data_IF_983186623751
#
_entry.id   IF_983186623751
#
_cell.length_a   1.000
_cell.length_b   1.000
_cell.length_c   1.000
_cell.angle_alpha   90.00
_cell.angle_beta   90.00
_cell.angle_gamma   90.00
#
_symmetry.space_group_name_H-M   'P 1'
#
loop_
_entity.id
_entity.type
_entity.pdbx_description
1 polymer ?
#
# COMPACT_ATOMS: atom_id res chain seq x y z
N UNK A 1 6.59 -49.57 -54.49
CA UNK A 1 6.90 -48.47 -53.32
C UNK A 1 7.00 -48.66 -52.16
N UNK A 2 8.48 -48.11 -51.73
CA UNK A 2 8.69 -48.16 -50.72
C UNK A 2 8.55 -47.63 -49.77
N UNK A 3 8.16 -47.35 -48.48
CA UNK A 3 8.27 -46.59 -47.41
C UNK A 3 9.48 -46.50 -46.60
N UNK A 4 9.46 -45.67 -46.28
CA UNK A 4 11.08 -44.88 -45.75
C UNK A 4 11.02 -45.27 -43.71
N UNK A 5 12.20 -46.54 -44.02
CA UNK A 5 12.08 -46.65 -42.19
C UNK A 5 12.36 -45.38 -41.43
N UNK A 6 11.59 -44.93 -40.40
CA UNK A 6 12.11 -43.96 -39.79
C UNK A 6 13.17 -44.67 -38.84
N UNK A 7 13.89 -43.73 -38.31
CA UNK A 7 14.94 -44.44 -37.64
C UNK A 7 14.76 -43.93 -36.10
N UNK A 8 14.97 -44.76 -34.83
CA UNK A 8 14.03 -44.33 -33.52
C UNK A 8 15.06 -43.15 -32.92
N UNK A 9 16.08 -42.95 -33.59
CA UNK A 9 17.37 -42.00 -33.04
C UNK A 9 16.49 -40.57 -33.47
N UNK A 10 15.80 -40.14 -34.36
CA UNK A 10 15.57 -38.73 -34.80
C UNK A 10 14.79 -37.79 -33.06
N UNK A 11 13.80 -38.50 -33.06
CA UNK A 11 13.00 -38.49 -30.95
C UNK A 11 13.62 -37.95 -30.73
N UNK A 12 14.94 -38.83 -30.31
CA UNK A 12 15.62 -38.19 -28.97
C UNK A 12 16.32 -36.74 -29.09
N UNK A 13 16.76 -36.24 -29.78
CA UNK A 13 17.15 -34.97 -30.77
C UNK A 13 16.38 -34.20 -30.49
N UNK A 14 15.30 -34.18 -30.84
CA UNK A 14 14.31 -32.64 -30.54
C UNK A 14 13.90 -32.88 -29.45
N UNK A 15 14.01 -33.80 -28.47
CA UNK A 15 13.81 -33.13 -26.97
C UNK A 15 14.57 -32.46 -26.34
N UNK A 16 16.23 -32.58 -26.35
CA UNK A 16 16.53 -31.99 -26.08
C UNK A 16 16.71 -30.44 -26.84
N UNK A 17 16.61 -30.42 -27.87
CA UNK A 17 16.60 -28.90 -27.58
C UNK A 17 15.38 -27.81 -27.56
N UNK A 18 14.27 -28.62 -27.00
CA UNK A 18 13.10 -28.35 -26.38
C UNK A 18 13.43 -27.89 -25.09
N UNK A 19 14.10 -28.17 -24.33
CA UNK A 19 14.11 -27.82 -22.67
C UNK A 19 15.25 -26.30 -22.55
N UNK A 20 15.82 -25.38 -23.12
CA UNK A 20 16.62 -24.30 -23.07
C UNK A 20 15.33 -22.84 -23.50
N UNK A 21 14.40 -23.35 -23.36
CA UNK A 21 13.58 -21.99 -23.99
C UNK A 21 12.74 -22.22 -22.80
N UNK A 22 12.50 -23.29 -22.03
CA UNK A 22 11.56 -23.00 -20.45
C UNK A 22 12.44 -22.60 -19.41
N UNK A 23 14.00 -22.93 -19.64
CA UNK A 23 15.12 -22.59 -18.85
C UNK A 23 15.11 -20.74 -18.88
N UNK A 24 14.68 -19.75 -19.77
CA UNK A 24 14.79 -18.76 -20.37
C UNK A 24 13.96 -18.25 -19.77
N UNK A 25 12.65 -18.72 -19.36
CA UNK A 25 11.51 -18.31 -18.59
C UNK A 25 11.61 -17.89 -17.32
N UNK A 26 12.19 -18.57 -16.42
CA UNK A 26 13.10 -18.76 -15.15
C UNK A 26 13.87 -17.47 -14.60
N UNK A 27 14.70 -16.92 -15.66
CA UNK A 27 15.38 -15.75 -15.31
C UNK A 27 14.81 -14.69 -15.82
N UNK A 28 13.59 -14.48 -16.19
CA UNK A 28 13.21 -13.30 -15.89
C UNK A 28 12.75 -12.86 -14.50
N UNK A 29 14.17 -11.95 -14.80
CA UNK A 29 14.10 -11.19 -12.90
C UNK A 29 12.45 -11.09 -12.43
N UNK A 30 12.14 -11.47 -11.51
CA UNK A 30 11.03 -11.20 -10.60
C UNK A 30 10.86 -9.73 -10.56
N UNK A 31 9.29 -9.57 -11.14
CA UNK A 31 9.65 -8.08 -10.88
C UNK A 31 9.91 -6.95 -10.11
N UNK A 32 10.48 -6.60 -10.20
CA UNK A 32 11.00 -5.87 -8.65
C UNK A 32 10.09 -5.73 -7.88
N UNK A 33 9.58 -5.98 -6.51
CA UNK A 33 8.45 -6.00 -5.96
C UNK A 33 8.73 -4.46 -5.39
N UNK A 34 7.39 -3.93 -6.03
CA UNK A 34 6.23 -2.71 -6.18
C UNK A 34 6.49 -2.57 -4.51
N UNK A 35 7.40 -1.89 -4.06
CA UNK A 35 7.19 -1.15 -2.63
C UNK A 35 5.46 -0.85 -2.65
N UNK A 36 4.72 -1.23 -1.58
CA UNK A 36 3.66 -0.59 -2.05
C UNK A 36 3.99 0.29 -0.75
N UNK A 37 4.51 1.41 -0.73
CA UNK A 37 4.37 2.52 -0.13
C UNK A 37 2.81 3.35 0.16
N UNK A 38 2.45 3.28 0.93
CA UNK A 38 1.32 4.24 1.50
C UNK A 38 2.01 5.54 1.36
N UNK A 39 1.03 6.39 0.81
CA UNK A 39 1.13 8.01 1.16
C UNK A 39 1.53 8.10 3.22
N UNK A 40 1.91 9.37 2.84
CA UNK A 40 1.73 10.59 4.48
C UNK A 40 0.25 10.60 4.97
N UNK A 41 0.18 10.32 5.81
CA UNK A 41 -1.22 10.46 6.47
C UNK A 41 -2.13 12.21 6.53
N UNK A 42 -3.16 12.17 5.92
CA UNK A 42 -3.61 13.40 5.32
C UNK A 42 -3.24 14.34 6.37
N UNK A 43 -3.15 15.41 5.81
CA UNK A 43 -3.18 16.38 7.00
C UNK A 43 -3.88 16.55 7.57
N UNK A 44 -4.76 16.45 7.79
CA UNK A 44 -6.53 16.58 8.63
C UNK A 44 -6.07 15.73 9.56
N UNK A 45 -5.66 14.62 9.63
CA UNK A 45 -4.99 14.02 11.17
C UNK A 45 -4.20 14.92 11.68
N UNK A 46 -4.08 16.07 11.54
CA UNK A 46 -2.72 16.94 12.52
C UNK A 46 -3.77 17.45 13.48
N UNK A 47 -3.10 17.93 14.56
CA UNK A 47 -4.20 18.56 15.29
C UNK A 47 -3.96 19.96 14.82
N UNK A 48 -4.92 20.64 15.08
CA UNK A 48 -5.80 21.74 14.52
C UNK A 48 -5.52 22.80 15.34
N UNK A 49 -5.27 24.36 15.47
CA UNK A 49 -5.67 25.45 16.19
C UNK A 49 -6.52 25.23 17.38
N UNK A 50 -6.65 26.01 18.23
CA UNK A 50 -7.71 26.56 19.13
C UNK A 50 -7.72 27.89 18.89
N UNK A 51 -8.61 28.36 18.89
CA UNK A 51 -9.55 29.32 19.18
C UNK A 51 -8.90 30.66 19.63
N UNK A 52 -8.08 31.68 19.09
CA UNK A 52 -7.78 32.87 20.11
C UNK A 52 -8.37 33.18 20.81
N UNK A 53 -7.98 34.12 21.84
CA UNK A 53 -8.25 34.74 23.17
C UNK A 53 -9.06 36.01 22.00
N UNK A 54 -10.33 36.52 22.25
CA UNK A 54 -10.80 37.50 22.12
C UNK A 54 -10.59 39.00 23.19
N UNK A 55 -9.91 39.85 23.13
CA UNK A 55 -10.37 40.87 24.00
C UNK A 55 -11.44 41.38 24.66
N UNK A 56 -11.65 41.25 26.05
CA UNK A 56 -13.15 41.39 26.37
C UNK A 56 -14.07 40.23 26.79
N UNK A 57 -13.30 39.04 26.36
CA UNK A 57 -14.51 38.11 27.01
C UNK A 57 -13.75 37.57 28.57
N UNK A 58 -14.67 37.38 29.11
CA UNK A 58 -14.70 36.59 30.42
C UNK A 58 -13.30 35.27 30.26
N UNK A 59 -12.46 35.17 31.46
CA UNK A 59 -11.74 33.84 31.02
C UNK A 59 -12.39 32.69 31.43
N UNK A 60 -13.76 32.75 32.00
CA UNK A 60 -14.32 31.72 32.21
C UNK A 60 -15.12 31.07 30.83
N UNK A 61 -15.38 32.22 29.68
CA UNK A 61 -16.14 31.52 28.35
C UNK A 61 -14.98 31.27 27.87
N UNK A 62 -13.92 31.88 27.78
CA UNK A 62 -12.31 31.65 26.69
C UNK A 62 -11.94 29.93 27.28
N UNK A 63 -12.45 29.86 28.61
CA UNK A 63 -11.80 28.25 28.72
C UNK A 63 -12.89 27.17 28.41
N UNK A 64 -14.39 27.83 28.29
CA UNK A 64 -15.32 27.18 28.03
C UNK A 64 -15.07 26.25 26.24
N UNK A 65 -14.91 28.01 25.33
CA UNK A 65 -14.81 27.82 24.25
C UNK A 65 -13.73 26.98 23.60
N UNK A 66 -12.59 26.98 24.26
CA UNK A 66 -11.12 26.08 24.21
C UNK A 66 -11.56 24.96 24.83
N UNK A 67 -12.21 24.34 25.79
CA UNK A 67 -12.32 23.08 25.92
C UNK A 67 -13.31 22.14 24.96
N UNK A 68 -14.31 22.97 25.01
CA UNK A 68 -14.93 22.27 23.38
C UNK A 68 -14.42 22.33 22.16
N UNK A 69 -14.21 23.04 21.58
CA UNK A 69 -12.95 23.41 20.67
C UNK A 69 -11.98 21.97 20.34
N UNK A 70 -11.42 21.98 21.53
CA UNK A 70 -10.21 20.66 22.06
C UNK A 70 -11.00 19.21 21.81
N UNK A 71 -11.98 19.43 22.44
CA UNK A 71 -12.95 18.53 22.58
C UNK A 71 -13.19 17.79 20.91
N UNK A 72 -13.98 18.79 20.34
CA UNK A 72 -14.43 18.74 18.74
C UNK A 72 -12.85 17.86 18.06
N UNK A 73 -11.78 18.73 18.15
CA UNK A 73 -10.56 18.27 17.20
C UNK A 73 -9.81 17.42 17.71
N UNK A 74 -10.26 16.39 19.29
CA UNK A 74 -9.88 15.30 19.54
C UNK A 74 -10.75 13.73 18.86
N UNK A 75 -11.89 14.33 18.53
CA UNK A 75 -12.61 13.65 17.95
C UNK A 75 -12.66 13.35 16.64
N UNK A 76 -11.87 14.14 15.70
CA UNK A 76 -12.02 14.00 14.76
C UNK A 76 -10.30 13.47 14.68
N UNK A 77 -9.18 13.89 15.15
CA UNK A 77 -8.25 13.11 15.18
C UNK A 77 -8.20 11.47 15.43
N UNK A 78 -9.18 11.17 16.22
CA UNK A 78 -9.16 9.93 16.68
C UNK A 78 -10.25 9.22 15.62
N UNK A 79 -11.09 9.93 14.77
CA UNK A 79 -12.01 9.14 13.90
C UNK A 79 -11.04 9.30 12.26
N UNK A 80 -9.81 10.05 12.35
CA UNK A 80 -8.54 10.28 11.18
C UNK A 80 -8.03 9.27 11.42
N UNK A 81 -7.35 9.04 12.26
CA UNK A 81 -6.01 7.93 12.80
C UNK A 81 -6.94 6.27 12.69
N UNK A 82 -7.98 6.02 13.62
CA UNK A 82 -8.98 4.93 13.04
C UNK A 82 -8.50 4.61 11.41
N UNK A 83 -9.16 5.62 10.57
CA UNK A 83 -9.33 5.61 9.66
C UNK A 83 -7.83 5.17 8.48
N UNK A 84 -6.93 6.00 8.64
CA UNK A 84 -5.41 5.36 8.43
C UNK A 84 -5.22 4.48 9.09
N UNK A 85 -5.49 3.70 10.57
CA UNK A 85 -5.32 2.28 10.76
C UNK A 85 -5.28 1.42 9.96
N UNK A 86 -7.23 1.70 9.14
CA UNK A 86 -8.05 0.79 8.51
C UNK A 86 -7.14 0.67 6.96
N UNK A 87 -6.57 1.75 6.82
CA UNK A 87 -5.93 1.86 5.36
C UNK A 87 -4.85 1.37 5.26
N UNK A 88 -4.07 1.21 6.39
CA UNK A 88 -2.88 0.65 6.14
C UNK A 88 -2.96 -0.89 6.63
N UNK A 89 -3.62 -1.13 7.86
CA UNK A 89 -4.40 -2.76 7.52
C UNK A 89 -4.53 -3.61 6.21
N UNK A 90 -5.22 -2.77 5.37
CA UNK A 90 -6.14 -3.38 4.22
C UNK A 90 -4.60 -3.05 2.97
N UNK A 91 -4.60 -2.33 2.99
CA UNK A 91 -3.18 -1.62 1.81
C UNK A 91 -1.73 -2.24 2.39
N UNK A 92 -1.32 -1.44 3.35
CA UNK A 92 -0.15 -1.12 3.88
C UNK A 92 0.75 -2.42 3.74
N UNK A 93 0.65 -3.76 3.20
CA UNK A 93 1.58 -4.48 2.79
C UNK A 93 1.93 -5.20 4.12
N UNK A 94 1.47 -6.33 4.81
CA UNK A 94 2.83 -6.44 5.90
C UNK A 94 3.65 -7.35 4.92
N UNK A 95 4.92 -7.24 5.22
CA UNK A 95 6.08 -6.95 4.92
C UNK A 95 6.41 -9.12 4.66
#
# INVERSE_FOLDING_TARGET
>A
MSLPTILPGARMLLACLMMPTLAACASSASPRGVERRLPDPPADCAPGPLPPVRSGMSALVVAAEQRSTAAMLNMRLSGCRAAWTDMQNIYGGKP
#
